data_IF_448979349532
#
_entry.id   IF_448979349532
#
_cell.length_a   1.000
_cell.length_b   1.000
_cell.length_c   1.000
_cell.angle_alpha   90.00
_cell.angle_beta   90.00
_cell.angle_gamma   90.00
#
_symmetry.space_group_name_H-M   'P 1'
#
loop_
_entity.id
_entity.type
_entity.pdbx_description
1 polymer ?
#
# COMPACT_ATOMS: atom_id res chain seq x y z
N UNK A 1 12.35 59.16 -13.42
CA UNK A 1 13.05 58.02 -14.22
C UNK A 1 12.91 56.73 -12.99
N UNK A 2 12.49 56.96 -12.01
CA UNK A 2 12.43 55.54 -11.09
C UNK A 2 11.08 55.17 -11.27
N UNK A 3 9.90 55.70 -11.59
CA UNK A 3 8.68 55.04 -11.77
C UNK A 3 8.47 53.99 -12.39
N UNK A 4 9.54 53.98 -13.75
CA UNK A 4 8.67 52.58 -14.39
C UNK A 4 10.13 51.72 -14.29
N UNK A 5 11.02 52.04 -13.61
CA UNK A 5 11.52 50.82 -12.95
C UNK A 5 10.83 49.74 -12.00
N UNK A 6 10.59 50.80 -11.13
CA UNK A 6 9.72 49.72 -9.56
C UNK A 6 8.19 48.83 -10.59
N UNK A 7 7.66 49.58 -11.39
CA UNK A 7 6.87 49.16 -11.97
C UNK A 7 7.08 47.67 -12.55
N UNK A 8 8.32 47.83 -13.64
CA UNK A 8 9.08 46.81 -14.12
C UNK A 8 9.13 45.59 -12.95
N UNK A 9 9.79 45.61 -11.97
CA UNK A 9 10.00 45.11 -11.26
C UNK A 9 9.02 44.63 -10.38
N UNK A 10 8.45 45.51 -10.02
CA UNK A 10 6.85 44.45 -9.53
C UNK A 10 6.05 43.48 -10.73
N UNK A 11 5.81 44.06 -11.74
CA UNK A 11 5.56 42.91 -12.93
C UNK A 11 6.36 41.84 -12.61
N UNK A 12 7.58 41.88 -12.53
CA UNK A 12 8.32 40.86 -12.56
C UNK A 12 8.02 39.58 -11.93
N UNK A 13 8.64 40.70 -10.25
CA UNK A 13 8.48 39.32 -9.46
C UNK A 13 6.75 39.18 -9.17
N UNK A 14 5.79 39.79 -9.45
CA UNK A 14 4.16 39.09 -10.02
C UNK A 14 4.45 38.05 -10.43
N UNK A 15 5.20 37.93 -11.89
CA UNK A 15 5.12 36.83 -13.03
C UNK A 15 5.86 35.71 -12.44
N UNK A 16 6.82 36.18 -11.69
CA UNK A 16 7.80 34.89 -11.09
C UNK A 16 7.04 34.60 -9.84
N UNK A 17 6.10 34.65 -8.99
CA UNK A 17 5.02 34.27 -7.97
C UNK A 17 4.39 33.28 -8.49
N UNK A 18 3.27 34.11 -9.34
CA UNK A 18 3.04 33.73 -10.38
C UNK A 18 3.10 31.79 -11.48
N UNK A 19 4.21 32.24 -11.55
CA UNK A 19 4.97 31.10 -12.28
C UNK A 19 5.43 29.73 -11.62
N UNK A 20 5.67 30.43 -10.39
CA UNK A 20 6.52 29.59 -9.15
C UNK A 20 4.77 28.71 -8.36
N UNK A 21 3.59 29.96 -8.22
CA UNK A 21 2.07 29.12 -8.09
C UNK A 21 1.82 28.12 -8.95
N UNK A 22 1.78 28.52 -9.93
CA UNK A 22 0.93 28.08 -11.09
C UNK A 22 1.53 26.33 -11.82
N UNK A 23 2.86 26.31 -11.35
CA UNK A 23 3.82 25.44 -11.48
C UNK A 23 2.99 23.69 -12.08
N UNK A 24 3.39 22.80 -12.15
CA UNK A 24 2.56 21.24 -12.28
C UNK A 24 2.69 20.82 -11.07
N UNK A 25 1.22 19.82 -10.88
CA UNK A 25 1.38 19.69 -9.11
C UNK A 25 1.29 18.15 -9.27
N UNK A 26 1.73 17.18 -8.51
CA UNK A 26 0.79 16.19 -7.92
C UNK A 26 -0.22 16.35 -7.11
N UNK A 27 -0.93 15.54 -8.29
CA UNK A 27 -2.38 15.59 -7.89
C UNK A 27 -3.33 13.94 -7.98
N UNK A 28 -4.10 13.61 -6.92
CA UNK A 28 -4.65 11.80 -7.06
C UNK A 28 -5.20 11.81 -8.07
N UNK A 29 -5.92 13.06 -8.75
CA UNK A 29 -6.54 12.82 -9.92
C UNK A 29 -8.11 12.08 -9.57
N UNK A 30 -8.86 11.67 -10.86
CA UNK A 30 -10.09 11.19 -10.48
C UNK A 30 -10.02 10.27 -9.47
N UNK A 31 -11.25 9.85 -8.45
CA UNK A 31 -11.58 8.87 -7.72
C UNK A 31 -12.25 7.21 -8.27
N UNK A 32 -11.85 7.09 -8.78
CA UNK A 32 -12.06 5.91 -10.05
C UNK A 32 -10.96 5.01 -10.66
N UNK A 33 -10.90 3.48 -10.19
CA UNK A 33 -10.10 2.98 -10.77
C UNK A 33 -9.78 2.99 -11.99
N UNK A 34 -8.50 2.98 -12.53
CA UNK A 34 -8.44 2.67 -14.20
C UNK A 34 -9.63 0.80 -14.64
N UNK A 35 -10.01 0.86 -15.63
CA UNK A 35 -10.79 -0.40 -15.85
C UNK A 35 -9.59 -1.35 -16.14
N UNK A 36 -9.88 -2.10 -15.58
CA UNK A 36 -9.72 -3.90 -15.39
C UNK A 36 -10.88 -4.77 -15.87
N UNK A 37 -10.23 -6.21 -16.73
CA UNK A 37 -11.11 -6.86 -16.65
C UNK A 37 -11.36 -7.76 -15.48
N UNK A 38 -12.88 -8.30 -15.77
CA UNK A 38 -13.37 -9.08 -14.30
C UNK A 38 -12.59 -10.28 -14.46
N UNK A 39 -12.33 -10.74 -13.01
CA UNK A 39 -12.04 -11.81 -12.95
C UNK A 39 -12.99 -13.01 -13.00
N UNK A 40 -12.48 -13.85 -12.92
CA UNK A 40 -13.54 -15.40 -12.98
C UNK A 40 -14.83 -15.80 -11.90
N UNK A 41 -15.56 -16.00 -11.61
CA UNK A 41 -16.34 -16.16 -11.01
C UNK A 41 -16.32 -17.48 -10.58
N UNK A 42 -15.45 -18.47 -11.20
CA UNK A 42 -15.09 -20.13 -10.76
C UNK A 42 -13.61 -20.21 -9.91
N UNK A 43 -13.61 -20.20 -8.73
CA UNK A 43 -12.11 -20.49 -8.14
C UNK A 43 -11.21 -21.11 -8.78
N UNK A 44 -11.68 -22.18 -9.47
CA UNK A 44 -11.25 -23.34 -10.60
C UNK A 44 -10.42 -22.31 -11.85
N UNK A 45 -10.71 -21.45 -12.24
CA UNK A 45 -10.49 -20.75 -13.45
C UNK A 45 -9.77 -19.93 -12.91
N UNK A 46 -9.28 -19.35 -11.40
CA UNK A 46 -8.78 -18.02 -11.35
C UNK A 46 -6.59 -18.14 -11.48
N UNK A 47 -6.10 -19.29 -11.46
CA UNK A 47 -5.11 -19.50 -11.69
C UNK A 47 -4.53 -19.34 -12.86
N UNK A 48 -5.40 -19.64 -13.89
CA UNK A 48 -5.03 -19.80 -15.42
C UNK A 48 -5.20 -18.36 -15.96
N UNK A 49 -6.30 -17.58 -15.17
CA UNK A 49 -6.23 -16.14 -15.39
C UNK A 49 -5.41 -15.33 -14.84
N UNK A 50 -4.82 -15.50 -13.39
CA UNK A 50 -3.71 -14.66 -12.85
C UNK A 50 -2.62 -15.36 -14.01
N UNK A 51 -2.45 -16.06 -13.97
CA UNK A 51 -0.80 -16.60 -15.32
C UNK A 51 -0.70 -15.82 -15.95
N UNK A 52 -2.58 -15.77 -17.06
CA UNK A 52 -2.38 -14.93 -18.63
C UNK A 52 -1.68 -14.23 -18.13
N UNK A 53 -2.33 -13.06 -17.16
CA UNK A 53 -2.41 -11.52 -17.02
C UNK A 53 -0.89 -11.61 -16.63
N UNK A 54 -0.46 -12.01 -15.41
CA UNK A 54 0.89 -11.90 -15.40
C UNK A 54 2.03 -12.58 -16.63
N UNK A 55 1.97 -13.14 -17.36
CA UNK A 55 2.92 -13.45 -18.64
C UNK A 55 2.54 -12.18 -19.72
N UNK A 56 1.93 -11.31 -19.64
CA UNK A 56 2.16 -9.85 -20.38
C UNK A 56 3.62 -8.84 -19.97
N UNK A 57 3.64 -9.53 -18.60
CA UNK A 57 5.12 -8.91 -18.50
C UNK A 57 6.23 -9.81 -18.43
N UNK A 58 7.51 -9.14 -19.35
CA UNK A 58 8.36 -10.69 -19.66
C UNK A 58 9.34 -10.17 -18.04
N UNK A 59 9.61 -9.19 -17.42
CA UNK A 59 9.95 -8.33 -16.48
C UNK A 59 9.77 -8.86 -14.56
N UNK A 60 8.95 -10.00 -14.52
CA UNK A 60 8.46 -9.72 -13.67
C UNK A 60 9.60 -10.87 -12.62
N UNK A 61 10.18 -9.72 -11.58
CA UNK A 61 10.60 -10.53 -10.51
C UNK A 61 10.08 -12.07 -10.19
N UNK A 62 10.96 -13.52 -10.82
CA UNK A 62 10.92 -14.44 -10.21
C UNK A 62 10.20 -13.94 -8.55
N UNK A 63 8.91 -15.01 -8.03
CA UNK A 63 8.54 -15.09 -6.29
C UNK A 63 7.64 -13.75 -6.13
N UNK A 64 7.66 -13.01 -6.81
CA UNK A 64 6.77 -11.69 -6.63
C UNK A 64 5.41 -11.51 -7.54
N UNK A 65 5.33 -12.68 -7.93
CA UNK A 65 3.67 -12.47 -8.90
C UNK A 65 2.68 -12.24 -8.22
N UNK A 66 1.56 -12.13 -8.65
CA UNK A 66 0.23 -12.27 -8.29
C UNK A 66 -0.13 -13.73 -8.20
N UNK A 67 -0.28 -13.94 -7.14
CA UNK A 67 -0.38 -15.59 -6.74
C UNK A 67 -1.72 -16.26 -5.58
N UNK A 68 -2.11 -17.27 -5.80
CA UNK A 68 -3.14 -17.69 -4.87
C UNK A 68 -2.50 -18.92 -4.00
N UNK A 69 -2.98 -18.92 -2.92
CA UNK A 69 -1.87 -19.90 -1.76
C UNK A 69 -3.68 -20.66 -1.56
N UNK A 70 -3.63 -21.68 -2.10
CA UNK A 70 -5.86 -22.40 -1.61
C UNK A 70 -4.76 -23.29 -0.53
N UNK A 71 -6.38 -22.89 0.15
CA UNK A 71 -5.81 -23.77 1.82
C UNK A 71 -5.92 -25.29 1.36
N UNK A 72 -6.51 -25.79 0.16
CA UNK A 72 -6.48 -27.23 -0.12
C UNK A 72 -6.39 -27.42 -1.55
N UNK A 73 -6.30 -28.57 -1.62
CA UNK A 73 -6.03 -28.84 -3.38
C UNK A 73 -7.30 -28.96 -4.24
N UNK A 74 -8.60 -29.16 -3.08
CA UNK A 74 -10.26 -28.90 -4.12
C UNK A 74 -10.03 -27.76 -4.55
N UNK A 75 -9.42 -26.63 -4.34
CA UNK A 75 -9.48 -24.96 -4.88
C UNK A 75 -11.26 -24.82 -4.39
N UNK A 76 -11.82 -24.85 -3.16
CA UNK A 76 -12.99 -24.79 -3.14
C UNK A 76 -12.98 -23.07 -2.44
N UNK A 77 -14.14 -22.60 -2.08
CA UNK A 77 -14.46 -21.40 -1.19
C UNK A 77 -14.20 -21.46 0.15
N UNK A 78 -13.75 -20.60 1.23
CA UNK A 78 -13.58 -20.92 2.07
C UNK A 78 -14.16 -19.79 3.13
N UNK A 79 -14.23 -20.00 4.69
CA UNK A 79 -14.87 -19.27 5.13
C UNK A 79 -14.29 -17.79 5.02
N UNK A 80 -13.15 -17.47 5.24
CA UNK A 80 -12.00 -16.32 5.02
C UNK A 80 -11.24 -16.25 3.90
N UNK A 81 -10.98 -15.12 3.24
CA UNK A 81 -10.11 -15.26 2.04
C UNK A 81 -9.56 -14.37 2.73
N UNK A 82 -8.07 -14.20 2.37
CA UNK A 82 -7.22 -13.03 2.96
C UNK A 82 -6.46 -12.54 2.06
N UNK A 83 -6.24 -11.10 1.61
CA UNK A 83 -5.47 -10.43 0.54
C UNK A 83 -4.58 -10.09 1.62
N UNK A 84 -3.43 -9.77 0.82
CA UNK A 84 -1.84 -9.16 1.38
C UNK A 84 -1.62 -7.94 -0.09
N UNK A 85 -1.57 -7.04 0.59
CA UNK A 85 -1.25 -5.97 0.11
C UNK A 85 -0.26 -5.28 0.25
N UNK A 86 1.09 -4.90 -0.37
CA UNK A 86 2.81 -4.89 0.26
C UNK A 86 2.51 -3.50 -0.23
N UNK A 87 3.59 -3.03 0.95
CA UNK A 87 4.67 -1.65 0.49
C UNK A 87 5.13 -1.26 -0.76
N UNK A 88 5.32 0.46 -0.39
CA UNK A 88 5.87 0.97 -1.69
C UNK A 88 7.46 -0.15 -2.17
N UNK A 89 7.87 -0.23 -3.28
CA UNK A 89 8.67 -0.88 -3.62
C UNK A 89 8.70 -2.25 -3.50
N UNK A 90 7.99 -2.57 -2.71
CA UNK A 90 8.46 -3.99 -2.30
C UNK A 90 7.16 -4.95 -3.07
N UNK A 91 7.29 -6.34 -2.26
CA UNK A 91 6.61 -7.27 -2.96
C UNK A 91 5.88 -7.76 -2.16
N UNK A 92 5.12 -8.80 -1.84
CA UNK A 92 4.74 -10.20 -1.37
C UNK A 92 5.47 -11.34 -0.31
N UNK A 93 6.98 -10.55 -0.63
CA UNK A 93 7.75 -10.99 0.37
C UNK A 93 8.38 -10.55 1.22
N UNK A 94 8.22 -9.02 0.77
CA UNK A 94 8.54 -8.43 2.11
C UNK A 94 7.97 -8.69 3.81
N UNK A 95 7.28 -9.29 4.08
CA UNK A 95 6.71 -10.03 4.99
C UNK A 95 6.48 -11.30 5.11
N UNK A 96 6.90 -11.88 3.96
CA UNK A 96 6.67 -13.46 4.20
C UNK A 96 7.62 -14.25 5.43
N UNK A 97 7.00 -15.43 5.90
CA UNK A 97 5.54 -16.34 5.41
C UNK A 97 4.13 -15.74 6.44
N UNK A 98 4.00 -14.01 6.71
CA UNK A 98 3.19 -13.99 7.84
C UNK A 98 1.42 -13.72 7.38
N UNK A 99 1.39 -13.67 6.27
CA UNK A 99 0.32 -13.60 5.25
C UNK A 99 0.00 -15.09 5.22
N UNK A 100 0.58 -16.15 4.69
CA UNK A 100 0.60 -17.91 4.79
C UNK A 100 0.15 -18.00 6.32
N UNK A 101 1.08 -18.19 7.37
CA UNK A 101 0.84 -18.70 8.50
C UNK A 101 -0.56 -17.91 8.94
N UNK A 102 -1.11 -16.48 8.97
CA UNK A 102 -2.43 -15.94 9.25
C UNK A 102 -3.46 -17.11 7.68
N UNK A 103 -3.07 -16.68 7.04
CA UNK A 103 -4.05 -17.68 6.21
C UNK A 103 -4.29 -19.02 6.45
N UNK A 104 -3.22 -20.10 7.31
CA UNK A 104 -3.33 -21.47 7.66
C UNK A 104 -4.04 -21.65 8.82
N UNK A 105 -3.80 -20.54 9.82
CA UNK A 105 -4.57 -20.53 11.01
C UNK A 105 -6.00 -20.10 10.93
N UNK A 106 -6.33 -19.73 9.80
CA UNK A 106 -7.69 -19.53 9.37
C UNK A 106 -8.53 -20.26 8.81
N UNK A 107 -8.00 -21.43 8.11
CA UNK A 107 -8.56 -22.01 7.44
C UNK A 107 -8.52 -21.09 5.91
N UNK A 108 -8.02 -20.33 5.53
CA UNK A 108 -8.10 -19.33 4.29
C UNK A 108 -7.43 -19.65 3.36
N UNK A 109 -8.22 -19.18 2.28
CA UNK A 109 -7.61 -19.20 1.10
C UNK A 109 -6.69 -17.59 0.78
N UNK A 110 -5.08 -17.53 0.77
CA UNK A 110 -4.86 -16.33 0.18
C UNK A 110 -4.73 -16.14 -1.26
N UNK A 111 -4.76 -14.60 -1.07
CA UNK A 111 -4.25 -13.89 -2.53
C UNK A 111 -3.33 -12.90 -2.17
N UNK A 112 -2.19 -13.19 -2.74
CA UNK A 112 -0.81 -11.85 -3.04
C UNK A 112 -0.92 -10.88 -4.18
N UNK A 113 -1.80 -9.74 -4.30
CA UNK A 113 -0.99 -8.41 -4.44
C UNK A 113 -0.05 -8.25 -4.94
N UNK A 114 0.35 -7.89 -6.40
CA UNK A 114 1.23 -7.34 -7.03
C UNK A 114 0.85 -6.28 -7.40
N UNK A 115 0.92 -5.21 -7.23
CA UNK A 115 0.64 -3.30 -7.63
C UNK A 115 1.34 -3.19 -8.86
N UNK A 116 0.30 -2.73 -9.44
CA UNK A 116 1.12 -1.92 -10.74
C UNK A 116 2.90 -1.10 -10.92
N UNK A 117 3.67 -1.81 -11.53
CA UNK A 117 5.43 -1.46 -12.04
C UNK A 117 6.20 -2.15 -10.27
N UNK A 118 5.62 -2.48 -9.88
CA UNK A 118 6.03 -3.56 -8.50
C UNK A 118 6.17 -4.77 -8.98
N UNK A 119 7.68 -5.39 -8.25
CA UNK A 119 8.06 -6.32 -8.82
C UNK A 119 8.15 -7.13 -10.28
N UNK A 120 8.84 -5.90 -10.66
CA UNK A 120 9.62 -5.43 -12.22
C UNK A 120 10.87 -4.99 -11.97
N UNK A 121 11.23 -4.73 -12.87
CA UNK A 121 12.35 -3.65 -12.83
C UNK A 121 12.22 -2.29 -12.44
N UNK A 122 13.51 -1.16 -11.75
CA UNK A 122 13.27 -0.10 -11.16
C UNK A 122 12.51 1.09 -11.95
N UNK A 123 12.68 0.71 -14.02
CA UNK A 123 12.06 1.68 -14.56
C UNK A 123 10.63 1.20 -14.35
N UNK A 124 10.16 0.48 -14.37
CA UNK A 124 8.84 -0.29 -13.97
C UNK A 124 7.61 0.66 -12.82
N UNK A 125 8.78 1.02 -12.44
CA UNK A 125 7.75 1.81 -10.63
C UNK A 125 7.62 3.03 -10.83
N UNK A 126 8.24 3.90 -12.02
CA UNK A 126 7.48 5.12 -12.33
C UNK A 126 6.62 4.83 -13.33
N UNK A 127 6.02 3.90 -13.81
CA UNK A 127 4.89 3.53 -15.10
C UNK A 127 3.65 3.99 -14.82
N UNK A 128 3.00 3.79 -13.48
CA UNK A 128 1.58 3.52 -12.75
C UNK A 128 1.05 4.99 -12.62
N UNK A 129 -0.14 4.98 -12.44
CA UNK A 129 -0.52 6.21 -11.73
C UNK A 129 -1.58 5.51 -10.68
N UNK A 130 -1.79 6.79 -9.98
CA UNK A 130 -2.77 6.12 -8.58
C UNK A 130 -3.59 5.40 -9.09
N UNK A 131 -4.33 5.66 -10.09
CA UNK A 131 -5.73 4.59 -10.41
C UNK A 131 -5.63 3.07 -10.88
N UNK A 132 -4.11 3.22 -11.22
CA UNK A 132 -3.71 1.81 -11.36
C UNK A 132 -3.76 0.85 -10.43
N UNK A 133 -3.29 1.54 -8.99
CA UNK A 133 -2.91 0.78 -7.90
C UNK A 133 -4.78 1.16 -7.24
N UNK A 134 -4.98 1.56 -7.56
CA UNK A 134 -6.61 1.34 -7.29
C UNK A 134 -7.34 0.51 -7.51
N UNK A 135 -7.27 0.02 -8.92
CA UNK A 135 -7.50 -0.91 -9.34
C UNK A 135 -7.10 -2.39 -8.93
N UNK A 136 -5.83 -2.28 -8.91
CA UNK A 136 -5.39 -3.64 -8.05
C UNK A 136 -5.85 -3.64 -7.14
N UNK A 137 -6.19 -3.43 -6.50
CA UNK A 137 -6.73 -2.73 -4.85
C UNK A 137 -8.12 -3.62 -5.08
N UNK A 138 -9.10 -2.75 -6.03
CA UNK A 138 -9.94 -3.58 -6.57
C UNK A 138 -10.17 -4.93 -6.74
N UNK A 139 -9.66 -5.39 -8.04
CA UNK A 139 -8.87 -6.81 -8.24
C UNK A 139 -9.03 -7.70 -7.36
N UNK A 140 -8.02 -7.24 -6.44
CA UNK A 140 -7.62 -8.07 -5.41
C UNK A 140 -8.99 -8.56 -4.58
N UNK A 141 -9.57 -7.76 -4.38
CA UNK A 141 -10.77 -7.75 -3.59
C UNK A 141 -11.64 -9.02 -4.24
N UNK A 142 -11.99 -8.50 -5.74
CA UNK A 142 -12.84 -8.99 -6.78
C UNK A 142 -12.62 -10.61 -6.74
N UNK A 143 -11.12 -10.87 -7.08
CA UNK A 143 -10.49 -12.29 -6.50
C UNK A 143 -10.98 -12.96 -5.01
N UNK A 144 -10.85 -12.22 -3.84
CA UNK A 144 -10.80 -12.48 -2.96
C UNK A 144 -12.47 -13.22 -2.44
N UNK A 145 -12.93 -12.71 -3.25
CA UNK A 145 -14.67 -12.30 -2.75
C UNK A 145 -15.13 -13.92 -3.25
N UNK A 146 -14.17 -14.25 -4.73
CA UNK A 146 -14.12 -15.73 -4.99
C UNK A 146 -14.09 -16.81 -4.48
N UNK A 147 -12.62 -16.42 -4.05
CA UNK A 147 -11.88 -17.61 -2.50
C UNK A 147 -12.27 -17.71 -1.33
N UNK A 148 -13.87 -17.06 -1.09
CA UNK A 148 -13.81 -16.54 0.37
C UNK A 148 -15.11 -16.06 0.33
N UNK A 149 -16.07 -16.17 1.90
CA UNK A 149 -17.19 -16.14 1.87
C UNK A 149 -17.32 -14.54 2.86
N UNK A 150 -16.11 -14.18 3.73
CA UNK A 150 -15.59 -13.13 3.87
C UNK A 150 -13.99 -12.51 3.44
N UNK A 151 -13.72 -11.63 3.51
CA UNK A 151 -12.57 -11.13 3.26
C UNK A 151 -11.79 -10.23 4.10
N UNK A 152 -10.78 -11.00 4.28
CA UNK A 152 -9.75 -9.84 5.04
C UNK A 152 -8.53 -9.28 4.15
N UNK A 153 -8.20 -7.92 4.59
CA UNK A 153 -7.66 -7.34 3.80
C UNK A 153 -5.92 -7.08 4.63
N UNK A 154 -4.74 -7.57 4.34
CA UNK A 154 -3.87 -7.18 5.15
C UNK A 154 -2.93 -6.19 4.09
N UNK A 155 -2.81 -5.13 4.87
CA UNK A 155 -1.89 -4.07 4.37
C UNK A 155 -0.74 -3.60 4.71
N UNK A 156 0.47 -3.72 3.97
CA UNK A 156 1.58 -2.89 4.78
C UNK A 156 1.95 -2.12 4.35
N UNK A 157 2.61 -0.67 4.90
CA UNK A 157 2.88 0.73 4.53
C UNK A 157 2.26 1.28 3.70
N UNK A 158 2.72 1.33 2.15
CA UNK A 158 1.74 1.72 0.69
C UNK A 158 0.49 0.82 0.26
N UNK A 159 0.52 -0.27 0.97
CA UNK A 159 -0.92 -1.24 0.78
C UNK A 159 -1.91 -0.65 2.13
N UNK A 160 -1.21 -0.55 3.08
CA UNK A 160 -2.73 -0.36 4.10
C UNK A 160 -3.23 0.63 3.91
N UNK A 161 -2.18 2.05 3.04
CA UNK A 161 -2.84 3.35 2.34
C UNK A 161 -3.81 3.35 1.44
N UNK A 162 -3.62 2.42 0.82
CA UNK A 162 -4.28 1.89 -0.66
C UNK A 162 -5.65 1.23 0.02
N UNK A 163 -5.75 0.33 1.22
CA UNK A 163 -6.66 -0.17 1.66
C UNK A 163 -7.61 0.70 2.61
N UNK A 164 -7.19 1.77 3.16
CA UNK A 164 -7.94 3.01 3.58
C UNK A 164 -8.48 3.42 2.81
N UNK A 165 -7.96 4.08 1.71
CA UNK A 165 -8.84 4.48 0.35
C UNK A 165 -10.22 2.98 0.09
N UNK A 166 -9.64 2.01 -0.25
CA UNK A 166 -10.87 1.56 -0.38
C UNK A 166 -11.86 0.60 0.87
N UNK A 167 -11.56 1.12 1.70
CA UNK A 167 -12.36 1.48 2.59
C UNK A 167 -13.34 2.42 3.05
N UNK A 168 -12.96 4.02 2.75
CA UNK A 168 -13.89 4.83 2.19
C UNK A 168 -14.58 4.60 0.93
N UNK A 169 -14.12 3.74 0.40
CA UNK A 169 -14.85 3.44 -1.29
C UNK A 169 -15.35 2.15 -1.21
N UNK A 170 -16.61 1.99 -0.06
CA UNK A 170 -17.53 0.41 -0.88
C UNK A 170 -18.01 -0.13 -2.03
N UNK A 171 -18.19 1.21 -2.70
CA UNK A 171 -18.88 1.12 -4.01
C UNK A 171 -18.02 0.45 -4.61
N UNK A 172 -16.61 0.57 -4.91
CA UNK A 172 -15.68 -0.28 -5.56
C UNK A 172 -15.68 -1.75 -4.80
N UNK A 173 -15.67 -1.59 -4.02
CA UNK A 173 -15.37 -3.29 -3.27
C UNK A 173 -15.58 -3.03 -1.96
N UNK A 174 -16.32 -4.35 -1.51
CA UNK A 174 -16.33 -4.55 -0.08
C UNK A 174 -15.56 -5.74 0.62
N UNK A 175 -15.04 -5.18 1.90
CA UNK A 175 -13.95 -5.86 2.74
C UNK A 175 -14.76 -5.78 4.25
N UNK A 176 -14.67 -7.36 4.63
CA UNK A 176 -15.34 -7.56 6.06
C UNK A 176 -14.18 -7.30 7.38
N UNK A 177 -12.92 -6.99 6.85
CA UNK A 177 -11.98 -6.78 7.83
C UNK A 177 -11.02 -6.35 7.15
N UNK A 178 -10.05 -5.29 8.02
CA UNK A 178 -8.76 -4.43 7.35
C UNK A 178 -7.79 -4.90 9.10
N UNK A 179 -6.11 -5.06 8.30
CA UNK A 179 -4.98 -5.16 8.99
C UNK A 179 -4.58 -4.77 8.50
N UNK A 180 -3.78 -3.32 8.78
CA UNK A 180 -2.63 -2.44 8.78
C UNK A 180 -1.51 -2.37 9.59
N UNK A 181 -0.47 -2.65 9.18
CA UNK A 181 0.89 -2.60 9.67
C UNK A 181 1.59 -1.83 9.11
N UNK A 182 2.39 -1.35 9.76
CA UNK A 182 3.01 0.42 9.63
C UNK A 182 2.31 1.28 8.49
N UNK A 183 1.28 1.29 8.70
CA UNK A 183 0.67 2.39 7.38
C UNK A 183 1.08 3.27 7.23
N UNK A 184 1.75 3.47 5.97
CA UNK A 184 2.06 4.70 5.32
C UNK A 184 1.31 5.98 5.72
N UNK A 185 0.63 6.53 6.35
CA UNK A 185 -0.12 8.36 6.96
C UNK A 185 0.59 9.24 6.17
N UNK A 186 1.78 8.78 6.86
CA UNK A 186 2.93 10.13 6.76
C UNK A 186 4.64 9.99 6.34
N UNK A 187 5.13 9.66 5.71
CA UNK A 187 6.30 9.46 5.93
C UNK A 187 7.44 10.47 6.71
N UNK A 188 8.12 9.62 7.09
CA UNK A 188 8.79 10.53 8.37
C UNK A 188 9.81 11.30 8.12
N UNK A 189 10.34 11.55 6.37
CA UNK A 189 11.13 12.58 6.54
C UNK A 189 9.99 13.86 5.85
N UNK A 190 10.43 14.88 6.79
CA UNK A 190 9.47 16.46 6.97
C UNK A 190 9.33 16.75 5.33
N UNK A 191 10.32 16.67 4.75
CA UNK A 191 10.58 16.99 3.49
C UNK A 191 10.08 16.30 2.65
N UNK A 192 9.03 15.19 2.30
CA UNK A 192 8.15 14.21 1.52
C UNK A 192 7.44 14.83 1.17
N UNK A 193 6.40 15.81 1.85
CA UNK A 193 5.63 16.52 0.93
C UNK A 193 5.80 17.88 0.26
N UNK A 194 6.57 18.06 -0.17
CA UNK A 194 7.26 18.90 -0.94
C UNK A 194 7.09 18.67 -2.70
N UNK A 195 7.06 17.02 -2.64
CA UNK A 195 6.73 16.95 -4.31
C UNK A 195 5.34 16.53 -4.65
N UNK A 196 4.14 17.08 -3.73
CA UNK A 196 2.99 17.14 -4.06
C UNK A 196 3.13 19.31 -4.12
N UNK A 197 3.57 20.02 -3.70
CA UNK A 197 3.55 21.31 -4.43
C UNK A 197 3.99 21.65 -5.82
N UNK A 198 3.60 23.08 -6.25
CA UNK A 198 3.87 23.22 -7.84
C UNK A 198 5.19 23.20 -7.89
N UNK A 199 5.90 22.42 -9.14
CA UNK A 199 7.25 21.83 -9.21
C UNK A 199 7.87 21.10 -8.51
N UNK A 200 7.04 20.26 -7.61
CA UNK A 200 7.62 19.29 -7.06
C UNK A 200 8.49 18.01 -7.42
N UNK A 201 7.91 17.54 -8.28
CA UNK A 201 8.55 16.80 -9.18
C UNK A 201 10.27 17.05 -9.44
N UNK A 202 10.58 18.31 -10.20
CA UNK A 202 11.59 19.42 -10.25
C UNK A 202 12.15 19.38 -9.08
N UNK A 203 11.48 19.56 -8.68
CA UNK A 203 12.83 20.06 -7.18
C UNK A 203 12.94 18.68 -6.80
N UNK A 204 12.15 17.70 -6.59
CA UNK A 204 13.03 16.37 -6.15
C UNK A 204 13.64 15.88 -7.22
N UNK A 205 13.85 16.07 -8.72
CA UNK A 205 14.68 15.84 -9.65
C UNK A 205 15.89 16.26 -9.60
N UNK A 206 15.82 17.58 -9.24
CA UNK A 206 17.34 18.57 -8.77
C UNK A 206 18.11 18.35 -7.92
N UNK A 207 17.11 17.89 -6.39
CA UNK A 207 17.43 17.45 -5.27
C UNK A 207 18.36 16.18 -5.05
N UNK A 208 17.62 14.81 -6.07
CA UNK A 208 17.82 13.44 -5.69
C UNK A 208 18.24 13.17 -7.05
N UNK A 209 18.46 13.84 -7.73
CA UNK A 209 18.22 13.00 -9.37
C UNK A 209 16.95 12.26 -9.89
N UNK A 210 17.10 11.48 -11.00
CA UNK A 210 16.18 11.15 -11.29
C UNK A 210 15.78 9.79 -11.06
N UNK A 211 16.99 9.46 -10.30
CA UNK A 211 16.38 7.81 -9.68
C UNK A 211 17.18 7.87 -8.70
N UNK A 212 16.48 6.58 -7.50
CA UNK A 212 16.26 6.71 -5.90
C UNK A 212 16.95 4.90 -5.52
N UNK A 213 17.27 4.88 -4.57
CA UNK A 213 17.91 3.54 -4.14
C UNK A 213 18.80 3.64 -3.38
N UNK A 214 18.73 2.49 -2.52
CA UNK A 214 19.38 2.13 -1.42
C UNK A 214 20.16 0.53 -1.64
N UNK A 215 21.41 0.19 -0.99
CA UNK A 215 22.22 -0.89 -1.29
C UNK A 215 21.43 -2.19 -0.55
N UNK A 216 20.51 -2.62 -1.11
CA UNK A 216 20.04 -4.37 0.18
C UNK A 216 21.52 -4.76 0.59
N UNK A 217 21.13 -5.31 1.77
CA UNK A 217 22.03 -5.72 2.69
C UNK A 217 22.34 -7.70 3.28
N UNK A 218 20.93 -8.04 2.18
CA UNK A 218 20.84 -9.60 2.24
C UNK A 218 20.13 -9.97 0.61
N UNK A 219 21.11 -10.55 0.13
CA UNK A 219 20.49 -11.32 -1.40
C UNK A 219 18.87 -11.10 -1.41
N UNK A 220 17.98 -12.04 -0.51
CA UNK A 220 16.37 -12.00 -0.77
C UNK A 220 15.93 -10.25 -0.38
N UNK A 221 16.54 -9.18 0.50
CA UNK A 221 16.07 -7.86 0.05
C UNK A 221 16.08 -7.26 -1.19
N UNK A 222 17.04 -7.49 -1.98
CA UNK A 222 17.66 -7.49 -3.24
C UNK A 222 16.46 -8.37 -4.51
N UNK A 223 15.59 -8.90 -3.67
CA UNK A 223 14.50 -9.65 -4.46
C UNK A 223 13.39 -9.57 -4.28
N UNK A 224 13.01 -9.19 -3.17
CA UNK A 224 11.82 -8.44 -2.18
C UNK A 224 11.49 -6.92 -2.46
N UNK A 225 12.41 -6.24 -2.84
CA UNK A 225 12.45 -4.73 -3.38
C UNK A 225 12.82 -4.05 -4.22
N UNK A 226 12.65 -3.40 -5.10
CA UNK A 226 12.50 -2.95 -6.23
C UNK A 226 13.77 -2.00 -5.17
N UNK A 227 14.63 -1.78 -5.43
CA UNK A 227 16.12 -1.12 -4.44
C UNK A 227 16.46 0.24 -4.94
N UNK A 228 16.22 -0.17 -6.40
CA UNK A 228 16.32 1.18 -7.74
C UNK A 228 15.58 1.46 -8.68
N UNK A 229 14.87 2.96 -8.15
CA UNK A 229 13.57 3.15 -9.33
C UNK A 229 13.61 4.68 -9.52
N UNK A 230 12.59 5.04 -10.61
CA UNK A 230 12.73 6.21 -10.85
C UNK A 230 12.07 7.17 -10.04
N UNK A 231 12.66 8.17 -9.95
CA UNK A 231 12.45 9.58 -8.74
C UNK A 231 10.97 9.60 -8.68
N UNK A 232 10.14 9.91 -10.21
CA UNK A 232 8.39 9.98 -10.24
C UNK A 232 7.65 8.83 -9.55
N UNK A 233 8.19 7.75 -9.22
CA UNK A 233 7.44 6.00 -8.76
C UNK A 233 7.19 7.15 -7.53
N UNK A 234 7.48 7.87 -6.62
CA UNK A 234 7.05 8.37 -5.45
C UNK A 234 5.81 9.47 -5.74
N UNK A 235 5.58 9.99 -7.15
CA UNK A 235 4.32 10.95 -6.99
C UNK A 235 3.23 9.89 -7.27
N UNK A 236 2.55 8.93 -7.18
CA UNK A 236 1.54 8.08 -7.08
C UNK A 236 1.24 7.61 -5.60
N UNK A 237 2.28 7.32 -5.01
CA UNK A 237 2.55 7.00 -3.96
C UNK A 237 2.26 8.58 -2.68
N UNK A 238 2.69 9.32 -2.90
CA UNK A 238 2.34 10.66 -2.19
C UNK A 238 1.30 10.99 -2.62
N UNK A 239 0.69 11.06 -3.54
CA UNK A 239 -0.68 11.58 -4.07
C UNK A 239 -1.56 10.98 -3.17
N UNK A 240 -1.53 9.75 -3.26
CA UNK A 240 -2.63 8.68 -2.25
C UNK A 240 -2.35 8.63 -1.09
N UNK A 241 -1.10 9.08 -0.23
CA UNK A 241 -1.40 9.69 0.68
C UNK A 241 -1.45 11.03 1.49
N UNK A 242 -1.60 11.86 0.68
CA UNK A 242 -2.52 13.03 0.71
C UNK A 242 -3.79 12.80 0.80
N UNK A 243 -4.04 12.37 -0.21
CA UNK A 243 -5.77 12.18 -0.61
C UNK A 243 -6.46 11.49 0.58
N UNK A 244 -5.87 10.37 1.21
CA UNK A 244 -6.03 9.57 2.56
C UNK A 244 -6.16 10.58 4.14
N UNK A 245 -5.09 11.37 3.94
CA UNK A 245 -5.15 12.50 4.63
C UNK A 245 -6.11 13.37 5.07
N UNK A 246 -6.22 13.88 4.03
CA UNK A 246 -7.38 14.99 3.37
C UNK A 246 -8.52 14.23 3.92
N UNK A 247 -9.02 13.12 3.83
CA UNK A 247 -10.57 12.61 3.60
C UNK A 247 -11.13 12.44 4.89
N UNK A 248 -12.20 12.80 4.95
CA UNK A 248 -13.28 12.11 6.14
C UNK A 248 -13.38 10.36 6.17
N UNK A 249 -12.94 10.28 7.35
CA UNK A 249 -12.07 8.51 8.25
C UNK A 249 -12.81 8.43 8.65
N UNK A 250 -14.40 9.03 9.15
CA UNK A 250 -15.75 8.71 10.37
C UNK A 250 -16.36 8.26 8.86
N UNK A 251 -16.21 7.74 8.13
CA UNK A 251 -16.51 6.79 6.92
C UNK A 251 -16.37 5.41 7.14
N UNK A 252 -15.01 5.56 7.17
CA UNK A 252 -14.23 4.05 7.43
C UNK A 252 -15.16 3.46 8.64
N UNK A 253 -15.61 2.84 8.51
CA UNK A 253 -16.37 2.22 9.47
C UNK A 253 -16.05 0.20 9.02
N UNK A 254 -15.98 -0.19 8.48
CA UNK A 254 -15.20 -1.43 8.53
C UNK A 254 -14.50 -1.66 9.45
N UNK A 255 -14.50 -3.11 10.31
CA UNK A 255 -13.35 -3.40 11.63
C UNK A 255 -12.01 -3.68 10.94
N UNK A 256 -11.03 -2.85 11.63
CA UNK A 256 -9.94 -2.75 11.53
C UNK A 256 -8.91 -2.53 12.26
N UNK A 257 -7.78 -3.33 12.20
CA UNK A 257 -6.30 -4.00 13.65
C UNK A 257 -5.26 -3.30 12.57
N UNK A 258 -4.89 -2.34 13.44
CA UNK A 258 -3.56 -1.50 13.44
C UNK A 258 -2.47 -2.00 13.96
N UNK A 259 -1.03 -1.97 13.31
CA UNK A 259 0.14 -2.22 13.68
C UNK A 259 1.53 -1.49 13.88
N UNK A 260 1.94 -1.45 14.47
CA UNK A 260 3.01 -0.16 14.32
C UNK A 260 4.10 -0.08 15.36
N UNK A 261 5.22 0.25 14.97
CA UNK A 261 6.45 0.56 16.14
C UNK A 261 6.28 2.07 16.13
N UNK A 262 6.37 2.81 17.67
CA UNK A 262 6.83 4.14 18.06
C UNK A 262 8.55 4.26 17.21
N UNK A 263 9.30 3.57 16.66
CA UNK A 263 10.69 3.75 16.46
C UNK A 263 10.59 3.45 14.97
N UNK A 264 9.68 3.17 14.38
CA UNK A 264 9.78 3.14 12.73
C UNK A 264 10.21 4.63 12.14
N UNK A 265 11.11 4.54 11.61
CA UNK A 265 12.31 5.52 10.86
C UNK A 265 11.50 5.51 9.63
N UNK A 266 10.86 5.13 8.94
CA UNK A 266 10.07 5.01 7.69
C UNK A 266 8.98 6.07 7.66
N UNK A 267 8.08 5.59 8.16
CA UNK A 267 6.69 6.86 8.43
C UNK A 267 6.58 7.18 9.56
N UNK A 268 5.85 8.05 9.96
CA UNK A 268 5.34 8.66 11.43
C UNK A 268 4.55 7.95 12.10
N UNK A 269 4.51 7.38 13.39
CA UNK A 269 3.72 7.00 14.05
C UNK A 269 3.07 8.02 14.72
N UNK A 270 3.23 9.07 14.87
CA UNK A 270 2.08 9.95 15.29
C UNK A 270 0.93 10.54 14.16
N UNK A 271 1.49 10.12 13.00
CA UNK A 271 0.21 10.37 12.02
C UNK A 271 -0.11 8.92 12.29
N UNK A 272 0.08 7.88 12.46
CA UNK A 272 -0.85 6.79 12.37
C UNK A 272 -1.32 6.30 13.70
N UNK A 273 -1.14 6.87 14.94
CA UNK A 273 -2.30 7.43 15.62
C UNK A 273 -3.05 8.12 15.73
N UNK A 274 -2.84 9.55 15.15
CA UNK A 274 -3.96 10.40 14.74
C UNK A 274 -4.84 10.08 13.31
N UNK A 275 -4.46 9.17 12.61
CA UNK A 275 -5.02 8.77 11.30
C UNK A 275 -6.39 7.73 11.98
N UNK A 276 -6.01 7.04 13.21
CA UNK A 276 -6.92 5.85 14.11
C UNK A 276 -7.33 6.09 14.70
N UNK A 277 -7.56 7.50 15.66
CA UNK A 277 -8.01 8.44 16.23
C UNK A 277 -9.44 8.53 15.32
N UNK A 278 -9.36 9.12 14.05
CA UNK A 278 -10.38 9.57 12.94
C UNK A 278 -11.43 8.78 12.32
N UNK A 279 -10.71 7.76 12.42
CA UNK A 279 -11.34 6.01 12.16
C UNK A 279 -12.78 6.26 12.19
N UNK A 280 -14.03 5.95 12.12
CA UNK A 280 -15.60 5.50 12.52
C UNK A 280 -15.75 4.59 12.50
N UNK A 281 -14.85 3.60 12.71
CA UNK A 281 -15.41 1.98 12.96
C UNK A 281 -15.40 1.89 14.14
N UNK A 282 -16.39 1.38 14.80
CA UNK A 282 -16.31 1.23 16.35
C UNK A 282 -16.14 -0.43 16.63
N UNK A 283 -14.96 -1.55 15.80
CA UNK A 283 -14.52 -2.30 15.69
C UNK A 283 -12.86 -1.99 15.59
N UNK A 284 -12.37 -0.95 16.18
CA UNK A 284 -10.68 -0.51 15.93
C UNK A 284 -10.06 -1.05 16.68
N UNK A 285 -8.86 -1.38 16.24
CA UNK A 285 -7.85 -1.76 17.94
C UNK A 285 -6.67 -1.51 17.08
N UNK A 286 -5.54 -1.07 17.91
CA UNK A 286 -3.70 -0.61 17.62
C UNK A 286 -3.53 -0.74 18.52
N UNK A 287 -2.17 -1.43 18.11
CA UNK A 287 -1.10 -2.52 18.98
C UNK A 287 0.12 -1.68 18.58
N UNK A 288 0.67 -1.63 19.41
CA UNK A 288 2.38 -1.12 19.41
C UNK A 288 3.54 -2.31 19.60
N UNK A 289 3.86 -2.74 18.44
CA UNK A 289 4.80 -3.77 18.21
C UNK A 289 6.52 -3.48 18.72
N UNK A 290 6.45 -4.10 19.99
CA UNK A 290 7.36 -3.70 20.91
C UNK A 290 8.39 -4.99 20.78
N UNK A 291 8.37 -6.11 20.19
CA UNK A 291 8.99 -7.53 19.95
C UNK A 291 9.83 -7.39 18.91
N UNK A 292 9.46 -6.55 17.71
CA UNK A 292 9.91 -6.89 16.61
C UNK A 292 11.95 -6.11 16.66
N UNK A 293 12.37 -7.06 15.83
CA UNK A 293 13.84 -7.40 15.97
C UNK A 293 14.42 -6.05 14.70
N UNK A 294 13.15 -5.51 13.64
CA UNK A 294 13.96 -5.23 12.46
C UNK A 294 14.48 -3.80 12.41
N UNK A 295 15.71 -4.12 11.59
CA UNK A 295 16.30 -2.80 11.43
C UNK A 295 15.60 -1.52 11.10
N UNK A 296 14.96 -0.31 11.96
CA UNK A 296 14.49 0.98 11.04
C UNK A 296 13.11 0.49 11.53
N UNK A 297 12.59 -0.66 12.05
CA UNK A 297 11.14 -0.70 12.88
C UNK A 297 9.57 -0.47 11.57
N UNK A 298 9.99 -0.70 10.72
CA UNK A 298 9.37 -0.62 9.73
C UNK A 298 8.79 -1.57 9.13
N UNK A 299 9.18 -2.70 8.76
CA UNK A 299 8.84 -3.92 8.49
C UNK A 299 8.80 -4.99 9.13
N UNK A 300 7.73 -5.07 10.55
CA UNK A 300 7.74 -5.64 11.52
C UNK A 300 8.06 -7.02 11.82
N UNK A 301 8.15 -8.19 10.70
CA UNK A 301 7.56 -9.43 10.77
C UNK A 301 8.15 -9.69 9.41
N UNK A 302 8.16 -10.91 8.84
CA UNK A 302 8.93 -11.82 7.60
C UNK A 302 10.48 -12.07 7.89
N UNK A 303 11.09 -13.32 7.30
CA UNK A 303 11.91 -14.09 7.39
C UNK A 303 13.01 -12.87 7.35
N UNK A 304 13.07 -12.03 6.12
CA UNK A 304 13.88 -10.96 5.73
C UNK A 304 14.56 -9.73 7.10
N UNK A 305 13.33 -9.51 7.28
CA UNK A 305 13.97 -8.28 8.23
C UNK A 305 13.52 -8.59 9.92
N UNK A 306 12.73 -9.55 10.13
CA UNK A 306 11.76 -9.47 11.70
C UNK A 306 11.08 -11.30 11.96
N UNK A 307 12.29 -12.07 11.22
CA UNK A 307 11.20 -13.43 11.84
C UNK A 307 10.89 -14.02 12.68
N UNK A 308 11.29 -13.73 14.08
CA UNK A 308 11.40 -14.01 15.36
C UNK A 308 9.45 -13.01 15.31
N UNK A 309 9.62 -12.26 15.13
CA UNK A 309 8.18 -11.16 15.12
C UNK A 309 7.03 -12.11 14.62
N UNK A 310 7.26 -12.29 13.46
CA UNK A 310 6.34 -13.54 12.07
C UNK A 310 4.90 -14.16 13.48
N UNK A 311 5.79 -15.70 14.02
CA UNK A 311 4.88 -15.84 15.24
C UNK A 311 3.64 -15.07 16.05
N UNK A 312 4.76 -14.15 16.57
CA UNK A 312 3.19 -13.29 17.57
C UNK A 312 2.94 -12.41 17.17
N UNK A 313 3.02 -11.92 16.08
CA UNK A 313 2.30 -11.04 15.28
C UNK A 313 0.77 -11.32 14.71
N UNK A 314 1.24 -12.88 13.74
CA UNK A 314 -0.09 -13.57 13.13
C UNK A 314 -0.82 -14.22 14.29
N UNK A 315 -0.53 -14.52 15.36
CA UNK A 315 -1.05 -14.89 16.72
C UNK A 315 -2.08 -14.00 17.07
N UNK A 316 -1.70 -12.39 16.98
CA UNK A 316 -2.53 -11.51 17.39
C UNK A 316 -3.56 -10.91 16.33
N UNK A 317 -2.93 -11.17 15.23
CA UNK A 317 -4.04 -10.87 13.76
C UNK A 317 -5.41 -12.16 13.94
N UNK A 318 -4.57 -13.39 14.32
CA UNK A 318 -5.59 -14.58 14.29
C UNK A 318 -6.73 -14.38 15.38
N UNK A 319 -6.31 -13.91 16.79
CA UNK A 319 -6.93 -13.87 18.33
C UNK A 319 -7.91 -12.41 17.50
N UNK A 320 -7.73 -11.67 16.99
CA UNK A 320 -8.87 -10.49 17.06
C UNK A 320 -9.65 -10.80 15.57
N UNK A 321 -8.96 -11.29 14.55
CA UNK A 321 -10.48 -12.00 13.32
C UNK A 321 -10.74 -12.80 14.07
N UNK A 322 -11.06 -13.78 14.80
CA UNK A 322 -11.84 -15.04 15.40
C UNK A 322 -12.83 -14.27 16.01
N UNK A 323 -12.25 -12.93 16.90
CA UNK A 323 -13.16 -12.28 17.63
C UNK A 323 -13.96 -11.49 16.82
N UNK A 324 -13.89 -11.16 15.44
CA UNK A 324 -15.13 -10.38 14.68
C UNK A 324 -16.30 -11.57 14.32
N UNK A 325 -15.93 -12.53 15.02
CA UNK A 325 -16.57 -14.19 14.23
C UNK A 325 -18.07 -14.10 15.31
N UNK A 326 -17.44 -13.98 16.62
CA UNK A 326 -18.14 -14.05 17.95
C UNK A 326 -19.35 -13.09 18.12
N UNK A 327 -19.59 -11.93 17.45
CA UNK A 327 -20.14 -10.67 17.52
C UNK A 327 -21.18 -10.42 16.57
N UNK A 328 -21.07 -11.86 15.45
CA UNK A 328 -22.61 -11.87 14.95
C UNK A 328 -23.79 -12.74 14.83
N UNK A 329 -23.73 -12.85 15.64
CA UNK A 329 -24.35 -14.65 16.64
C UNK A 329 -25.62 -13.84 17.52
#
# INVERSE_FOLDING_TARGET
MLRPVITGIAATLGLAVAAALLGPRNRFGPNTPTPQPAPPTAPAALDDWLQQREAAYKDIVPGTEKCIIWNSAARTQTQWAVVYIHGFSASRMETAPLADTIATALGANLFYARLAGHGRGGAAMGEPSVQDWLADGVEAVRIARTLGKRVLVIGCSTGATLATWMALHPEHCTVDAYVFISPNFKPRNKLSGIINWPWGLQIALAVQGPTRGWTATDPLEAVAWSNHYATQALLPMMALVQHVRQSDLSAFQTPVLMLYSERDDTVDPSAIRATFARIGSRHKTILEVTYSSAAGQHVLAGNIKAPQATAPMAASIVSWANSLTVSSG
#
